data_IF_414647177108
#
_entry.id   IF_414647177108
#
_cell.length_a   1.000
_cell.length_b   1.000
_cell.length_c   1.000
_cell.angle_alpha   90.00
_cell.angle_beta   90.00
_cell.angle_gamma   90.00
#
_symmetry.space_group_name_H-M   'P 1'
#
loop_
_entity.id
_entity.type
_entity.pdbx_description
1 polymer ?
#
# COMPACT_ATOMS: atom_id res chain seq x y z
N UNK A 1 16.41 29.88 -8.57
CA UNK A 1 16.12 28.58 -7.82
C UNK A 1 14.64 28.93 -7.36
N UNK A 2 13.88 28.28 -8.28
CA UNK A 2 12.19 27.85 -7.66
C UNK A 2 12.07 27.28 -6.50
N UNK A 3 11.61 27.94 -5.29
CA UNK A 3 10.84 27.07 -4.41
C UNK A 3 9.98 26.03 -4.78
N UNK A 4 10.47 24.62 -5.05
CA UNK A 4 9.51 23.67 -5.15
C UNK A 4 8.77 23.48 -3.48
N UNK A 5 7.26 24.24 -3.66
CA UNK A 5 6.73 23.88 -2.43
C UNK A 5 6.11 22.34 -2.49
N UNK A 6 7.50 21.47 -2.24
CA UNK A 6 6.50 20.40 -1.96
C UNK A 6 5.65 20.02 -0.87
N UNK A 7 4.39 19.78 -1.40
CA UNK A 7 3.15 19.56 -0.53
C UNK A 7 3.60 18.65 1.01
N UNK A 8 3.60 18.82 1.63
CA UNK A 8 3.85 18.17 3.13
C UNK A 8 2.91 17.04 3.01
N UNK A 9 3.13 15.79 2.35
CA UNK A 9 3.18 14.76 2.23
C UNK A 9 3.18 13.76 3.61
N UNK A 10 1.86 14.34 4.09
CA UNK A 10 1.00 13.74 5.50
C UNK A 10 1.80 12.26 5.36
N UNK A 11 2.16 11.37 6.65
CA UNK A 11 2.53 10.43 6.71
C UNK A 11 0.97 9.45 6.38
N UNK A 12 1.50 8.02 6.15
CA UNK A 12 0.62 7.28 5.45
C UNK A 12 -0.79 6.95 6.34
N UNK A 13 -1.71 6.71 5.70
CA UNK A 13 -3.24 6.51 6.97
C UNK A 13 -3.05 4.83 6.67
N UNK A 14 -2.78 4.40 7.95
CA UNK A 14 -3.00 2.80 8.00
C UNK A 14 -4.62 2.96 8.21
N UNK A 15 -4.55 1.59 7.07
CA UNK A 15 -6.25 1.06 6.86
C UNK A 15 -6.20 -0.54 7.50
N UNK A 16 -7.37 -1.09 7.81
CA UNK A 16 -7.87 -2.55 7.82
C UNK A 16 -8.97 -2.61 6.85
N UNK A 17 -8.35 -4.04 6.28
CA UNK A 17 -9.82 -4.27 5.09
C UNK A 17 -9.92 -5.73 5.94
N UNK A 18 -11.13 -6.36 6.03
CA UNK A 18 -11.34 -7.83 6.39
C UNK A 18 -11.33 -8.72 5.10
N UNK A 19 -10.52 -9.42 4.38
CA UNK A 19 -10.40 -9.94 3.63
C UNK A 19 -10.81 -11.72 3.92
N UNK A 20 -12.16 -12.44 3.58
CA UNK A 20 -12.35 -13.79 4.04
C UNK A 20 -12.37 -13.62 5.72
N UNK A 21 -12.64 -12.49 6.46
CA UNK A 21 -13.15 -12.57 7.59
C UNK A 21 -11.42 -12.56 8.28
N UNK A 22 -10.23 -12.81 7.61
CA UNK A 22 -8.65 -12.30 7.80
C UNK A 22 -8.45 -10.83 7.88
N UNK A 23 -7.51 -10.20 9.09
CA UNK A 23 -7.76 -8.72 9.38
C UNK A 23 -6.34 -8.43 7.91
N UNK A 24 -6.41 -7.48 7.04
CA UNK A 24 -5.07 -7.33 6.30
C UNK A 24 -4.77 -5.64 6.85
N UNK A 25 -3.52 -5.32 6.47
CA UNK A 25 -3.16 -3.81 6.70
C UNK A 25 -2.77 -3.44 5.78
N UNK A 26 -3.22 -2.14 5.70
CA UNK A 26 -2.77 -1.90 4.07
C UNK A 26 -2.46 0.07 4.72
N UNK A 27 -1.62 0.47 3.64
CA UNK A 27 -1.29 2.49 3.59
C UNK A 27 -2.36 2.57 2.54
N UNK A 28 -2.64 3.81 2.52
CA UNK A 28 -3.34 4.75 1.43
C UNK A 28 -2.03 5.70 1.79
N UNK A 29 -1.66 6.57 0.46
CA UNK A 29 -1.14 7.83 0.30
C UNK A 29 -1.60 7.99 -1.22
N UNK A 30 -2.90 9.34 -0.44
CA UNK A 30 -3.47 10.67 -1.10
C UNK A 30 -2.51 10.78 -2.50
N UNK A 31 -2.89 10.92 -3.87
CA UNK A 31 -2.20 11.60 -4.77
C UNK A 31 -2.23 13.23 -3.86
N UNK A 32 -0.58 14.00 -4.60
CA UNK A 32 -0.51 15.37 -4.00
C UNK A 32 -1.30 16.18 -4.83
N UNK A 33 -1.79 15.89 -6.05
CA UNK A 33 -2.07 16.72 -6.72
C UNK A 33 -3.85 15.64 -7.49
N UNK A 34 -4.76 16.15 -6.49
CA UNK A 34 -6.14 15.43 -6.26
C UNK A 34 -6.93 16.07 -7.82
N UNK A 35 -6.62 17.32 -8.01
CA UNK A 35 -7.19 17.74 -9.26
C UNK A 35 -6.84 18.08 -10.62
N UNK A 36 -5.72 16.84 -10.67
CA UNK A 36 -5.18 16.37 -11.99
C UNK A 36 -6.28 15.21 -12.58
N UNK A 37 -6.24 15.05 -13.80
CA UNK A 37 -6.39 14.02 -14.77
C UNK A 37 -6.44 12.57 -13.70
N UNK A 38 -7.55 11.84 -13.23
CA UNK A 38 -7.25 10.63 -12.24
C UNK A 38 -6.59 9.93 -13.07
N UNK A 39 -5.34 9.71 -12.54
CA UNK A 39 -4.66 8.19 -12.54
C UNK A 39 -5.06 7.52 -11.48
N UNK A 40 -5.39 6.07 -12.57
CA UNK A 40 -5.40 4.71 -11.91
C UNK A 40 -4.66 4.40 -10.63
N UNK A 41 -4.90 4.16 -9.43
CA UNK A 41 -4.14 3.61 -8.33
C UNK A 41 -2.90 3.00 -8.45
N UNK A 42 -1.55 3.03 -7.33
CA UNK A 42 -0.88 2.35 -7.61
C UNK A 42 -1.32 1.10 -6.48
N UNK A 43 -1.08 0.02 -6.80
CA UNK A 43 -0.99 -0.92 -5.34
C UNK A 43 0.55 -1.69 -5.77
N UNK A 44 1.42 -1.20 -4.78
CA UNK A 44 2.69 -1.86 -3.64
C UNK A 44 2.54 -3.52 -3.15
N UNK A 45 2.82 -4.31 -3.40
CA UNK A 45 3.08 -6.02 -3.14
C UNK A 45 3.99 -5.97 -3.10
N UNK A 46 4.80 -6.47 -1.55
CA UNK A 46 6.18 -7.01 -1.15
C UNK A 46 6.31 -8.49 -1.47
N UNK A 47 7.17 -8.67 -1.33
CA UNK A 47 7.78 -10.32 -1.65
C UNK A 47 7.65 -10.87 -0.70
N UNK A 48 8.32 -11.89 -0.42
CA UNK A 48 8.44 -12.99 0.94
C UNK A 48 9.87 -12.17 1.98
N UNK A 49 9.53 -12.58 3.14
CA UNK A 49 9.85 -12.30 4.37
C UNK A 49 10.10 -10.69 4.77
N UNK A 50 9.15 -9.50 3.78
CA UNK A 50 8.85 -8.47 3.97
C UNK A 50 7.34 -7.93 4.52
N UNK A 51 7.38 -6.96 4.73
CA UNK A 51 6.23 -5.91 5.03
C UNK A 51 6.07 -4.59 3.93
N UNK A 52 4.81 -4.19 4.06
CA UNK A 52 4.43 -2.87 3.63
C UNK A 52 5.34 -1.95 3.23
N UNK A 53 5.83 -1.90 5.00
CA UNK A 53 7.18 -1.01 5.73
C UNK A 53 8.39 -0.60 4.19
N UNK A 54 8.56 -2.16 3.30
CA UNK A 54 9.85 -1.58 2.91
C UNK A 54 9.71 -0.64 1.72
N UNK A 55 8.24 -0.14 1.26
CA UNK A 55 8.32 0.98 0.97
C UNK A 55 8.30 2.24 0.73
N UNK A 56 8.71 2.82 1.81
CA UNK A 56 9.07 3.93 2.76
C UNK A 56 9.68 4.80 2.10
N UNK A 57 10.75 4.48 0.99
CA UNK A 57 11.45 5.39 0.59
C UNK A 57 10.87 5.38 -0.66
N UNK A 58 9.73 5.02 -1.40
CA UNK A 58 9.56 5.03 -2.58
C UNK A 58 7.70 5.74 -3.19
N UNK A 59 7.19 5.48 -1.58
CA UNK A 59 5.85 6.18 -2.02
C UNK A 59 5.53 7.62 -2.27
N UNK A 60 6.11 8.85 -1.60
CA UNK A 60 6.64 10.09 -1.58
C UNK A 60 6.65 10.33 -2.90
N UNK A 61 7.44 9.48 -3.73
CA UNK A 61 8.18 10.57 -5.30
C UNK A 61 6.45 9.67 -6.22
N UNK A 62 5.80 8.93 -5.75
CA UNK A 62 5.15 7.56 -6.47
C UNK A 62 3.75 8.29 -6.13
N UNK A 63 3.35 8.58 -5.22
CA UNK A 63 2.20 9.46 -4.73
C UNK A 63 2.30 11.31 -5.15
N UNK A 64 3.18 11.66 -5.99
CA UNK A 64 2.98 12.92 -6.47
C UNK A 64 2.11 12.70 -7.92
N UNK A 65 1.83 11.42 -8.43
CA UNK A 65 1.35 11.40 -9.87
C UNK A 65 -0.14 10.74 -9.74
N UNK A 66 -0.04 9.62 -8.55
CA UNK A 66 -1.72 8.88 -8.12
C UNK A 66 -1.94 8.36 -6.91
N UNK A 67 -2.80 8.17 -6.49
CA UNK A 67 -2.90 7.60 -5.46
C UNK A 67 -2.15 6.11 -5.03
N UNK A 68 -1.72 6.08 -3.67
CA UNK A 68 -0.72 4.58 -4.00
C UNK A 68 -1.12 3.96 -2.61
N UNK A 69 -1.12 2.55 -2.74
CA UNK A 69 -1.53 1.70 -1.93
C UNK A 69 -0.34 0.98 -1.24
N UNK A 70 -0.47 0.55 0.07
CA UNK A 70 0.63 -0.60 0.23
C UNK A 70 0.51 -1.57 1.13
N UNK A 71 0.13 -2.64 0.67
CA UNK A 71 -0.37 -4.03 1.29
C UNK A 71 0.29 -4.79 2.10
N UNK A 72 0.17 -4.97 3.46
CA UNK A 72 0.51 -6.56 3.72
C UNK A 72 -0.11 -7.58 3.40
N UNK A 73 0.78 -8.69 2.80
CA UNK A 73 -0.08 -10.07 2.46
C UNK A 73 -0.47 -10.91 3.13
N UNK A 74 -1.26 -11.72 3.44
CA UNK A 74 -1.99 -12.68 4.43
C UNK A 74 -0.41 -13.14 5.08
N UNK A 75 -0.57 -13.54 6.40
CA UNK A 75 0.69 -14.04 6.83
C UNK A 75 2.35 -13.09 6.85
N UNK A 76 1.84 -11.60 6.74
CA UNK A 76 2.87 -10.49 6.74
C UNK A 76 2.70 -9.54 7.61
N UNK A 77 3.97 -8.90 7.89
CA UNK A 77 4.02 -7.45 8.73
C UNK A 77 2.82 -7.75 9.35
N UNK A 78 2.02 -6.42 9.42
CA UNK A 78 0.68 -6.69 10.52
C UNK A 78 -0.50 -6.88 9.90
N UNK A 79 -0.39 -7.53 9.00
CA UNK A 79 -1.87 -8.75 8.46
C UNK A 79 -2.26 -10.18 9.58
N UNK A 80 -3.03 -10.55 9.65
CA UNK A 80 -3.12 -11.83 11.02
C UNK A 80 -2.65 -12.51 9.61
N UNK A 81 -2.05 -13.50 10.97
CA UNK A 81 -1.12 -14.75 10.85
C UNK A 81 -2.34 -15.74 10.69
N UNK A 82 -2.85 -16.09 9.93
CA UNK A 82 -4.38 -17.37 9.72
C UNK A 82 -3.76 -18.29 9.53
N UNK A 83 -4.63 -19.32 10.32
CA UNK A 83 -3.83 -20.76 10.30
C UNK A 83 -4.45 -21.25 8.95
N UNK A 84 -4.16 -21.00 8.02
CA UNK A 84 -3.94 -21.88 6.53
C UNK A 84 -2.78 -22.03 5.42
N UNK A 85 -3.10 -23.15 4.80
CA UNK A 85 -1.61 -22.97 3.36
C UNK A 85 -1.29 -21.27 2.82
N UNK A 86 -0.10 -21.25 3.29
CA UNK A 86 0.40 -20.52 2.07
C UNK A 86 0.96 -20.46 1.39
N UNK A 87 0.55 -19.57 -0.07
CA UNK A 87 0.85 -20.01 -1.73
C UNK A 87 0.86 -19.19 -1.86
N UNK A 88 1.38 -18.72 -3.39
CA UNK A 88 0.97 -18.21 -4.55
C UNK A 88 -0.49 -17.61 -5.23
N UNK A 89 -1.27 -18.68 -5.11
CA UNK A 89 -3.04 -18.32 -5.81
C UNK A 89 -3.34 -18.25 -4.35
N UNK A 90 -3.30 -18.04 -2.68
CA UNK A 90 -3.46 -17.47 -1.84
C UNK A 90 -3.44 -16.18 -2.05
N UNK A 91 -2.38 -15.35 -2.11
CA UNK A 91 -2.09 -14.08 -2.30
C UNK A 91 -2.71 -13.73 -3.46
N UNK A 92 -2.51 -14.32 -4.72
CA UNK A 92 -2.60 -14.00 -5.69
C UNK A 92 -4.51 -13.03 -5.83
N UNK A 93 -5.21 -14.14 -4.70
CA UNK A 93 -6.65 -14.14 -4.76
C UNK A 93 -7.16 -12.60 -3.94
N UNK A 94 -5.75 -12.39 -3.10
CA UNK A 94 -5.69 -11.54 -2.49
C UNK A 94 -5.88 -10.16 -3.21
N UNK A 95 -5.66 -10.11 -3.87
CA UNK A 95 -5.16 -8.71 -4.85
C UNK A 95 -5.46 -8.43 -6.47
N UNK A 96 -6.59 -9.69 -6.71
CA UNK A 96 -7.48 -10.00 -7.75
C UNK A 96 -8.73 -9.81 -7.47
#
# INVERSE_FOLDING_TARGET
>A
MSLVNTPCLTSPKIRVWYWRGWKIRYWVFPAAHPNSPPKPPLLLVHGFAASLNQWRSNWVALAQHQTVYALDLLGFGASQKAATIFNADLWSHQIY
#
